data_IF_719843220863
#
_entry.id   IF_719843220863
#
_cell.length_a   1.000
_cell.length_b   1.000
_cell.length_c   1.000
_cell.angle_alpha   90.00
_cell.angle_beta   90.00
_cell.angle_gamma   90.00
#
_symmetry.space_group_name_H-M   'P 1'
#
loop_
_entity.id
_entity.type
_entity.pdbx_description
1 polymer ?
#
# COMPACT_ATOMS: atom_id res chain seq x y z
N UNK A 1 -21.55 12.81 -19.51
CA UNK A 1 -21.31 11.47 -20.22
C UNK A 1 -22.03 11.25 -21.29
N UNK A 2 -21.17 10.59 -22.21
CA UNK A 2 -22.01 10.06 -23.41
C UNK A 2 -22.70 8.95 -23.48
N UNK A 3 -23.73 9.01 -24.82
CA UNK A 3 -24.32 7.80 -24.76
C UNK A 3 -23.98 6.78 -24.30
N UNK A 4 -22.61 6.59 -25.25
CA UNK A 4 -22.09 5.17 -25.25
C UNK A 4 -21.37 5.01 -24.00
N UNK A 5 -20.68 5.82 -22.87
CA UNK A 5 -20.54 5.53 -21.48
C UNK A 5 -21.97 4.73 -20.80
N UNK A 6 -23.17 5.88 -20.74
CA UNK A 6 -24.23 5.16 -20.03
C UNK A 6 -24.28 3.49 -20.55
N UNK A 7 -24.46 2.85 -21.95
CA UNK A 7 -24.61 1.56 -21.85
C UNK A 7 -23.30 1.14 -21.74
N UNK A 8 -21.95 1.22 -21.50
CA UNK A 8 -21.55 0.30 -20.96
C UNK A 8 -21.00 0.15 -19.48
N UNK A 9 -21.66 1.31 -18.87
CA UNK A 9 -21.26 1.15 -17.16
C UNK A 9 -22.04 0.19 -16.66
N UNK A 10 -22.92 -0.78 -17.37
CA UNK A 10 -23.50 -1.85 -16.13
C UNK A 10 -22.93 -2.90 -16.51
N UNK A 11 -21.62 -3.34 -17.58
CA UNK A 11 -20.92 -4.30 -17.96
C UNK A 11 -19.17 -4.01 -16.81
N UNK A 12 -18.97 -2.29 -16.96
CA UNK A 12 -17.93 -2.03 -16.08
C UNK A 12 -18.07 -2.48 -14.80
N UNK A 13 -19.67 -2.27 -14.27
CA UNK A 13 -20.18 -2.34 -12.82
C UNK A 13 -19.79 -4.26 -12.47
N UNK A 14 -20.61 -5.08 -13.26
CA UNK A 14 -21.03 -6.44 -13.84
C UNK A 14 -18.69 -6.73 -13.45
N UNK A 15 -17.92 -6.26 -14.28
CA UNK A 15 -16.77 -6.79 -14.03
C UNK A 15 -15.80 -6.61 -12.86
N UNK A 16 -16.17 -5.11 -12.62
CA UNK A 16 -15.51 -4.55 -10.97
C UNK A 16 -16.22 -5.48 -9.71
N UNK A 17 -17.52 -5.98 -10.12
CA UNK A 17 -17.90 -6.57 -9.32
C UNK A 17 -17.01 -8.45 -9.68
N UNK A 18 -16.69 -8.93 -10.38
CA UNK A 18 -16.43 -9.82 -10.34
C UNK A 18 -14.65 -10.03 -9.76
N UNK A 19 -14.09 -8.56 -10.04
CA UNK A 19 -12.84 -8.14 -9.36
C UNK A 19 -12.76 -8.33 -7.77
N UNK A 20 -13.92 -7.57 -7.27
CA UNK A 20 -14.09 -7.42 -5.83
C UNK A 20 -14.16 -8.78 -5.15
N UNK A 21 -16.01 -10.05 -6.11
CA UNK A 21 -15.89 -11.10 -5.63
C UNK A 21 -14.28 -12.31 -5.89
N UNK A 22 -13.67 -12.21 -6.95
CA UNK A 22 -12.48 -12.75 -7.47
C UNK A 22 -11.48 -12.16 -6.16
N UNK A 23 -11.19 -11.04 -6.02
CA UNK A 23 -9.84 -10.65 -4.57
C UNK A 23 -10.44 -11.64 -3.29
N UNK A 24 -12.09 -11.57 -3.17
CA UNK A 24 -12.42 -12.43 -1.83
C UNK A 24 -12.29 -13.78 -1.62
N UNK A 25 -12.40 -14.32 -2.92
CA UNK A 25 -12.45 -15.81 -3.01
C UNK A 25 -10.95 -16.02 -3.24
N UNK A 26 -10.51 -15.15 -4.22
CA UNK A 26 -8.63 -15.62 -3.82
C UNK A 26 -8.34 -15.37 -2.03
N UNK A 27 -8.67 -14.18 -1.37
CA UNK A 27 -8.27 -14.23 0.17
C UNK A 27 -8.15 -15.62 0.71
N UNK A 28 -9.53 -15.94 0.43
CA UNK A 28 -9.93 -17.12 0.83
C UNK A 28 -9.00 -18.49 0.83
N UNK A 29 -9.16 -18.71 -0.63
CA UNK A 29 -7.99 -19.59 -0.93
C UNK A 29 -6.89 -19.37 -0.25
N UNK A 30 -6.30 -18.14 -0.15
CA UNK A 30 -4.96 -17.94 0.19
C UNK A 30 -4.97 -18.10 2.25
N UNK A 31 -6.18 -18.12 2.19
CA UNK A 31 -6.31 -17.95 4.00
C UNK A 31 -6.32 -19.49 4.22
N UNK A 32 -7.25 -20.51 3.67
CA UNK A 32 -8.14 -21.96 4.00
C UNK A 32 -6.75 -22.51 3.54
N UNK A 33 -5.97 -22.41 2.00
CA UNK A 33 -5.17 -23.41 1.92
C UNK A 33 -3.66 -23.14 1.33
N UNK A 34 -3.51 -21.89 0.62
CA UNK A 34 -1.90 -21.57 0.19
C UNK A 34 -1.31 -21.26 1.54
N UNK A 35 -1.74 -20.44 2.35
CA UNK A 35 -0.85 -20.65 3.40
C UNK A 35 -0.44 -21.29 4.20
N UNK A 36 -1.41 -22.37 4.52
CA UNK A 36 -1.04 -23.62 5.63
C UNK A 36 -0.35 -24.49 4.56
N UNK A 37 -0.66 -24.54 3.16
CA UNK A 37 0.29 -25.33 2.55
C UNK A 37 1.99 -24.65 2.38
N UNK A 38 2.24 -23.70 2.11
CA UNK A 38 3.30 -23.06 2.47
C UNK A 38 3.92 -22.88 3.52
N UNK A 39 3.27 -22.90 4.69
CA UNK A 39 3.67 -23.15 6.18
C UNK A 39 4.26 -24.29 6.02
N UNK A 40 3.31 -25.34 5.92
CA UNK A 40 3.94 -26.91 6.09
C UNK A 40 5.00 -27.30 5.44
N UNK A 41 5.49 -26.75 4.12
CA UNK A 41 6.40 -26.96 3.04
C UNK A 41 7.61 -26.39 3.58
N UNK A 42 7.43 -25.41 4.61
CA UNK A 42 8.40 -24.41 4.91
C UNK A 42 8.75 -24.37 6.20
N UNK A 43 7.90 -25.11 7.02
CA UNK A 43 8.05 -25.66 8.55
C UNK A 43 9.30 -25.70 8.88
N UNK A 44 10.32 -26.32 8.65
CA UNK A 44 11.60 -25.92 9.36
C UNK A 44 12.44 -24.52 9.51
N UNK A 45 11.81 -23.88 7.80
CA UNK A 45 12.51 -22.60 7.76
C UNK A 45 12.01 -21.78 9.29
N UNK A 46 12.95 -20.61 9.26
CA UNK A 46 12.72 -19.21 10.36
C UNK A 46 11.47 -18.78 9.94
N UNK A 47 10.56 -18.25 11.06
CA UNK A 47 9.38 -17.72 10.76
C UNK A 47 9.52 -16.07 9.95
N UNK A 48 10.31 -15.75 9.70
CA UNK A 48 10.49 -14.61 8.41
C UNK A 48 10.36 -14.95 7.54
N UNK A 49 10.73 -16.24 6.98
CA UNK A 49 11.58 -16.65 5.60
C UNK A 49 9.90 -17.96 5.45
N UNK A 50 8.77 -17.92 6.38
CA UNK A 50 7.60 -18.93 6.31
C UNK A 50 7.00 -17.56 5.36
N UNK A 51 6.83 -16.26 6.66
CA UNK A 51 6.22 -15.27 6.09
C UNK A 51 6.58 -14.57 4.66
N UNK A 52 7.68 -14.71 4.21
CA UNK A 52 8.26 -14.22 3.04
C UNK A 52 7.34 -15.16 2.08
N UNK A 53 7.56 -16.64 2.39
CA UNK A 53 6.69 -17.37 1.43
C UNK A 53 5.25 -17.06 0.96
N UNK A 54 4.65 -16.21 2.26
CA UNK A 54 2.94 -16.33 2.39
C UNK A 54 2.65 -14.82 1.31
N UNK A 55 4.24 -13.91 1.65
CA UNK A 55 4.24 -12.62 0.91
C UNK A 55 4.00 -12.78 -0.66
N UNK A 56 5.00 -14.06 -1.21
CA UNK A 56 5.17 -14.30 -2.42
C UNK A 56 3.98 -14.80 -3.09
N UNK A 57 3.27 -15.48 -2.58
CA UNK A 57 1.91 -16.08 -3.04
C UNK A 57 1.09 -14.68 -2.92
N UNK A 58 0.64 -14.00 -1.67
CA UNK A 58 -0.24 -12.69 -1.78
C UNK A 58 0.15 -11.81 -2.77
N UNK A 59 1.36 -11.37 -3.33
CA UNK A 59 1.84 -10.92 -4.30
C UNK A 59 1.50 -11.34 -5.76
N UNK A 60 1.44 -12.44 -5.84
CA UNK A 60 1.10 -13.36 -7.61
C UNK A 60 -0.32 -12.84 -7.37
N UNK A 61 -0.92 -13.40 -5.96
CA UNK A 61 -2.36 -12.66 -6.51
C UNK A 61 -2.77 -11.93 -6.81
N UNK A 62 -2.15 -10.73 -5.96
CA UNK A 62 -2.47 -9.13 -6.64
C UNK A 62 -1.70 -8.58 -8.03
N UNK A 63 -1.04 -9.18 -8.30
CA UNK A 63 -0.76 -9.42 -9.92
C UNK A 63 -1.51 -9.82 -10.76
N UNK A 64 -2.04 -11.24 -10.38
CA UNK A 64 -3.13 -11.32 -11.27
C UNK A 64 -4.39 -10.55 -11.46
N UNK A 65 -5.22 -9.87 -9.68
CA UNK A 65 -5.56 -9.03 -9.79
C UNK A 65 -5.59 -7.76 -10.48
N UNK A 66 -4.66 -6.86 -10.62
CA UNK A 66 -4.19 -5.75 -11.55
C UNK A 66 -4.05 -6.38 -13.10
N UNK A 67 -3.68 -7.50 -13.45
CA UNK A 67 -3.63 -8.06 -14.90
C UNK A 67 -5.02 -7.89 -14.86
N UNK A 68 -5.88 -8.68 -14.47
CA UNK A 68 -7.37 -8.76 -14.51
C UNK A 68 -8.01 -7.31 -14.62
N UNK A 69 -7.73 -6.46 -14.26
CA UNK A 69 -8.83 -4.95 -13.92
C UNK A 69 -7.78 -4.35 -14.93
N UNK A 70 -6.67 -4.33 -15.73
CA UNK A 70 -6.05 -3.96 -16.78
C UNK A 70 -6.78 -4.60 -18.33
N UNK A 71 -6.79 -5.91 -18.35
CA UNK A 71 -7.59 -6.40 -19.60
C UNK A 71 -8.71 -5.92 -19.43
N UNK A 72 -9.81 -6.00 -18.19
CA UNK A 72 -11.28 -5.46 -18.61
C UNK A 72 -11.20 -4.27 -18.36
N UNK A 73 -10.35 -3.53 -18.84
CA UNK A 73 -10.20 -1.78 -18.73
C UNK A 73 -10.77 -0.73 -17.38
N UNK A 74 -10.21 -1.38 -16.43
CA UNK A 74 -10.99 -0.84 -14.98
C UNK A 74 -9.94 0.13 -14.67
N UNK A 75 -8.82 -0.33 -14.59
CA UNK A 75 -7.44 0.10 -13.93
C UNK A 75 -6.21 0.13 -14.44
N UNK A 76 -5.35 0.61 -14.91
CA UNK A 76 -4.26 0.59 -15.82
C UNK A 76 -3.21 1.15 -14.38
N UNK A 77 -2.62 -0.32 -14.01
CA UNK A 77 -0.81 -0.05 -12.98
C UNK A 77 0.37 0.08 -13.43
N UNK A 78 0.80 1.28 -13.33
CA UNK A 78 1.91 1.93 -13.85
C UNK A 78 2.69 2.09 -12.84
N UNK A 79 3.94 1.59 -12.54
CA UNK A 79 4.43 1.55 -11.43
C UNK A 79 5.62 2.61 -11.99
N UNK A 80 6.27 3.36 -11.74
CA UNK A 80 7.37 3.90 -11.99
C UNK A 80 8.52 4.04 -10.86
N UNK A 81 9.99 4.19 -11.56
CA UNK A 81 11.01 4.21 -10.87
C UNK A 81 11.33 3.52 -9.74
N UNK A 82 10.26 2.40 -9.83
CA UNK A 82 10.58 0.84 -8.87
C UNK A 82 11.72 0.21 -9.44
N UNK A 83 12.70 0.38 -9.44
CA UNK A 83 14.06 -0.21 -9.53
C UNK A 83 13.69 -1.09 -8.24
N UNK A 84 14.54 -2.83 -8.46
CA UNK A 84 13.87 -3.57 -7.95
C UNK A 84 14.92 -3.62 -6.65
N UNK A 85 14.14 -2.92 -5.25
CA UNK A 85 14.40 -2.67 -3.94
C UNK A 85 15.27 -4.26 -3.96
N UNK A 86 16.67 -3.95 -3.68
CA UNK A 86 17.75 -5.33 -3.22
C UNK A 86 17.23 -5.84 -2.34
N UNK A 87 16.84 -7.53 -2.32
CA UNK A 87 16.29 -8.00 -1.04
C UNK A 87 17.49 -8.12 -0.12
N UNK A 88 16.68 -7.76 1.02
CA UNK A 88 17.90 -7.21 2.18
C UNK A 88 17.92 -5.90 2.23
N UNK A 89 17.33 -5.07 1.65
CA UNK A 89 17.65 -3.34 2.09
C UNK A 89 16.51 -3.35 3.21
N UNK A 90 16.80 -2.39 4.44
CA UNK A 90 16.32 -2.36 5.64
C UNK A 90 15.57 -0.64 5.71
N UNK A 91 14.60 -0.26 5.42
CA UNK A 91 14.13 1.25 4.86
C UNK A 91 12.69 0.85 5.84
N UNK A 92 11.99 2.01 5.87
CA UNK A 92 10.48 2.67 6.27
C UNK A 92 10.03 3.48 4.69
N UNK A 93 9.02 3.10 4.29
CA UNK A 93 8.36 3.31 2.72
C UNK A 93 7.27 3.87 4.04
N UNK A 94 7.26 5.72 3.23
CA UNK A 94 6.13 6.34 3.82
C UNK A 94 5.18 6.35 2.36
N UNK A 95 4.00 6.34 2.30
CA UNK A 95 3.35 6.68 1.53
C UNK A 95 1.86 6.86 1.43
N UNK A 96 1.45 7.99 0.86
CA UNK A 96 0.00 9.19 0.67
C UNK A 96 -1.03 7.31 0.25
N UNK A 97 -2.51 7.38 0.95
CA UNK A 97 -2.91 6.59 1.06
C UNK A 97 -4.37 6.78 -0.12
N UNK A 98 -4.26 7.02 -1.18
CA UNK A 98 -5.72 7.70 -2.04
C UNK A 98 -6.85 6.83 -1.81
N UNK A 99 -6.51 5.19 -2.26
CA UNK A 99 -7.28 4.17 -2.54
C UNK A 99 -7.35 2.95 -1.67
N UNK A 100 -8.30 2.01 -1.77
CA UNK A 100 -8.55 0.94 -0.88
C UNK A 100 -7.09 -0.06 -1.73
N UNK A 101 -7.38 0.21 -2.66
CA UNK A 101 -5.98 -1.07 -3.21
C UNK A 101 -4.47 -0.57 -2.78
N UNK A 102 -4.56 0.32 -2.26
CA UNK A 102 -2.35 0.30 -2.53
C UNK A 102 -1.80 -0.11 -1.63
N UNK A 103 -2.92 -0.96 -0.60
CA UNK A 103 -1.42 -2.10 0.08
C UNK A 103 -1.37 -3.23 -1.20
N UNK A 104 -2.36 -3.47 -1.86
CA UNK A 104 -2.10 -4.16 -2.95
C UNK A 104 -1.89 -4.12 -3.70
N UNK A 105 -1.65 -2.87 -4.45
CA UNK A 105 -0.98 -2.14 -5.33
C UNK A 105 0.88 -2.12 -5.09
N UNK A 106 1.03 -1.59 -3.87
CA UNK A 106 2.53 -1.89 -3.35
C UNK A 106 2.77 -3.37 -2.84
N UNK A 107 2.12 -3.91 -2.61
CA UNK A 107 2.55 -5.79 -2.43
C UNK A 107 2.92 -6.42 -3.93
N UNK A 108 2.14 -6.15 -5.02
CA UNK A 108 2.36 -6.36 -6.53
C UNK A 108 3.71 -5.92 -6.58
N UNK A 109 4.06 -4.79 -6.33
CA UNK A 109 5.14 -4.44 -6.73
C UNK A 109 6.50 -4.63 -5.92
N UNK A 110 6.44 -4.38 -4.47
CA UNK A 110 7.72 -4.50 -3.48
C UNK A 110 7.79 -6.06 -3.19
N UNK A 111 6.96 -6.91 -3.30
CA UNK A 111 6.36 -8.22 -2.68
C UNK A 111 6.72 -8.62 -1.50
N UNK A 112 7.80 -7.91 -0.81
CA UNK A 112 7.77 -8.28 0.69
C UNK A 112 8.43 -7.21 1.28
N UNK A 113 7.35 -6.85 1.92
CA UNK A 113 7.03 -5.40 3.51
C UNK A 113 6.22 -6.20 4.81
N UNK A 114 6.93 -5.37 5.63
CA UNK A 114 6.06 -5.55 6.77
C UNK A 114 4.91 -4.09 6.98
N UNK A 115 3.48 -4.12 7.02
CA UNK A 115 2.56 -2.76 7.09
C UNK A 115 2.01 -3.34 8.30
N UNK A 116 1.89 -1.55 8.83
CA UNK A 116 0.91 -1.24 9.94
C UNK A 116 -0.13 -1.30 9.54
N UNK A 117 -1.24 -2.37 10.29
CA UNK A 117 -2.64 -2.10 9.86
C UNK A 117 -3.81 -2.49 10.96
N UNK A 118 -4.80 -1.47 10.31
CA UNK A 118 -5.46 -1.10 11.88
C UNK A 118 -6.73 -2.65 12.84
N UNK A 119 -6.46 -2.46 14.15
CA UNK A 119 -6.47 -3.26 14.45
C UNK A 119 -7.93 -4.31 14.55
N UNK A 120 -8.82 -3.49 14.04
CA UNK A 120 -10.58 -4.01 13.25
C UNK A 120 -9.94 -5.01 12.03
N UNK A 121 -9.01 -4.67 11.28
CA UNK A 121 -8.73 -6.07 10.01
C UNK A 121 -8.23 -7.21 10.75
N UNK A 122 -7.51 -7.13 11.80
CA UNK A 122 -6.78 -8.71 12.43
C UNK A 122 -8.04 -9.59 12.71
N UNK A 123 -9.39 -8.62 13.76
CA UNK A 123 -10.60 -9.73 13.84
C UNK A 123 -11.44 -10.15 12.75
N UNK A 124 -11.29 -9.61 11.26
CA UNK A 124 -12.10 -10.28 10.45
C UNK A 124 -11.57 -11.63 9.75
N UNK A 125 -11.89 -12.48 9.78
CA UNK A 125 -11.53 -14.07 10.11
C UNK A 125 -10.32 -14.55 8.95
N UNK A 126 -11.02 -14.21 7.73
CA UNK A 126 -9.65 -14.46 6.84
C UNK A 126 -8.88 -13.18 6.89
N UNK A 127 -9.46 -12.08 6.65
CA UNK A 127 -7.95 -11.03 6.51
C UNK A 127 -7.18 -11.27 7.91
N UNK A 128 -7.27 -11.57 9.00
CA UNK A 128 -6.33 -11.29 10.33
C UNK A 128 -5.91 -12.37 10.03
N UNK A 129 -6.20 -13.77 9.31
CA UNK A 129 -5.18 -14.69 9.21
C UNK A 129 -4.18 -14.42 8.50
N UNK A 130 -4.31 -13.41 6.88
CA UNK A 130 -3.50 -13.35 6.31
C UNK A 130 -2.46 -12.06 6.16
N UNK A 131 -3.30 -11.35 7.44
CA UNK A 131 -2.12 -10.05 8.11
C UNK A 131 -0.94 -10.85 9.06
N UNK A 132 -1.88 -12.19 10.01
CA UNK A 132 -0.79 -12.24 10.66
C UNK A 132 0.42 -13.88 9.93
N UNK A 133 -0.32 -14.08 9.05
CA UNK A 133 0.53 -15.21 8.02
C UNK A 133 1.76 -14.37 7.40
N UNK A 134 1.21 -13.01 7.23
CA UNK A 134 2.39 -11.85 6.79
C UNK A 134 3.38 -11.08 7.15
N UNK A 135 2.88 -11.46 8.57
CA UNK A 135 3.64 -10.76 9.95
C UNK A 135 3.20 -8.97 9.85
N UNK A 136 2.39 -8.86 9.54
CA UNK A 136 1.98 -7.65 9.54
C UNK A 136 1.74 -7.38 11.12
N UNK A 137 1.85 -5.81 11.29
CA UNK A 137 1.88 -5.07 12.88
C UNK A 137 0.35 -4.45 12.93
N UNK A 138 -0.22 -4.95 14.46
CA UNK A 138 -1.20 -4.59 14.67
C UNK A 138 -0.88 -2.81 15.04
N UNK A 139 -1.45 -1.81 14.23
CA UNK A 139 -1.58 -0.52 14.85
C UNK A 139 -2.46 -0.32 16.33
N UNK A 140 -2.38 0.66 16.76
CA UNK A 140 -2.70 1.34 18.03
C UNK A 140 -4.20 1.58 17.69
N UNK A 141 -5.43 1.51 18.82
CA UNK A 141 -6.80 2.05 17.95
C UNK A 141 -6.81 3.84 18.05
N UNK A 142 -5.94 4.47 19.12
CA UNK A 142 -6.09 5.92 18.64
C UNK A 142 -4.79 6.74 18.26
N UNK A 143 -3.82 6.06 18.34
CA UNK A 143 -2.71 6.67 18.04
C UNK A 143 -2.07 5.93 16.86
N UNK A 144 -2.16 4.99 16.21
CA UNK A 144 -1.55 4.46 15.27
C UNK A 144 -0.30 3.78 15.69
N UNK A 145 1.32 4.37 15.47
CA UNK A 145 2.25 3.90 15.78
C UNK A 145 2.58 4.03 16.91
N UNK A 146 1.95 5.18 17.81
CA UNK A 146 2.08 5.42 19.41
C UNK A 146 2.51 4.38 20.20
N UNK A 147 1.93 3.42 19.89
CA UNK A 147 2.23 2.25 21.07
C UNK A 147 3.40 1.51 21.12
N UNK A 148 3.98 2.09 22.24
CA UNK A 148 5.57 1.15 22.11
C UNK A 148 5.34 -0.13 21.83
N UNK A 149 4.41 -1.08 21.91
CA UNK A 149 4.92 -2.45 21.61
C UNK A 149 5.20 -2.62 19.72
N UNK A 150 3.87 -1.67 19.42
CA UNK A 150 4.16 -2.16 17.73
C UNK A 150 5.47 -0.98 17.22
N UNK A 151 6.20 -0.35 18.11
CA UNK A 151 7.83 0.69 17.38
C UNK A 151 8.07 -0.68 18.10
N UNK A 152 8.40 -1.14 18.99
CA UNK A 152 9.19 -2.22 19.38
C UNK A 152 8.98 -3.35 18.11
N UNK A 153 8.02 -3.53 17.68
CA UNK A 153 8.27 -4.83 17.10
C UNK A 153 8.17 -4.41 15.72
N UNK A 154 7.92 -3.10 14.97
CA UNK A 154 8.54 -2.49 13.62
C UNK A 154 10.20 -2.72 13.93
N UNK A 155 10.46 -1.98 15.03
CA UNK A 155 12.27 -2.05 14.76
C UNK A 155 12.79 -3.48 14.17
N UNK A 156 12.38 -4.32 15.28
CA UNK A 156 12.69 -6.09 15.18
C UNK A 156 12.37 -6.50 13.47
N UNK A 157 11.07 -6.25 12.98
CA UNK A 157 11.20 -6.39 12.00
C UNK A 157 12.12 -5.92 10.72
N UNK A 158 12.44 -4.60 10.40
CA UNK A 158 13.51 -3.86 10.09
C UNK A 158 15.00 -4.38 10.50
N UNK A 159 15.28 -4.76 11.55
CA UNK A 159 16.46 -5.59 11.87
C UNK A 159 16.69 -6.58 11.47
N UNK A 160 15.40 -7.73 11.04
CA UNK A 160 15.22 -8.45 10.20
C UNK A 160 15.21 -8.50 8.53
N UNK A 161 15.47 -7.29 8.38
CA UNK A 161 15.46 -6.88 6.68
C UNK A 161 14.51 -6.85 6.02
N UNK A 162 13.33 -6.76 6.89
CA UNK A 162 11.65 -6.72 6.32
C UNK A 162 11.77 -4.62 6.45
N UNK A 163 11.33 -4.39 4.88
CA UNK A 163 10.99 -2.98 5.29
C UNK A 163 9.33 -2.91 5.46
N UNK A 164 9.56 -1.37 6.28
CA UNK A 164 8.10 -1.60 6.77
C UNK A 164 7.64 -0.55 6.30
N UNK A 165 6.05 -0.55 5.42
CA UNK A 165 5.52 -0.04 5.05
C UNK A 165 4.29 0.67 5.82
N UNK A 166 4.42 2.46 6.01
CA UNK A 166 3.41 3.03 6.80
C UNK A 166 2.74 4.16 5.94
N UNK A 167 1.33 4.24 6.45
CA UNK A 167 0.75 5.51 5.74
C UNK A 167 0.73 6.15 6.68
N UNK A 168 1.36 7.47 6.81
CA UNK A 168 1.73 8.89 7.84
C UNK A 168 0.03 9.10 8.44
N UNK A 169 -0.53 9.37 6.96
CA UNK A 169 -1.83 9.83 7.33
C UNK A 169 -3.10 9.28 8.62
N UNK A 170 -2.57 7.30 8.43
CA UNK A 170 -3.39 7.17 9.24
C UNK A 170 -4.89 6.68 8.86
N UNK A 171 -5.37 6.98 8.17
CA UNK A 171 -6.52 6.87 7.15
C UNK A 171 -6.16 7.41 5.25
N UNK A 172 -7.26 6.90 4.93
CA UNK A 172 -7.54 7.29 3.46
C UNK A 172 -7.32 8.44 3.00
N UNK A 173 -6.27 8.75 2.15
CA UNK A 173 -6.17 10.90 1.89
C UNK A 173 -7.41 11.44 1.26
N UNK A 174 -7.79 12.44 1.34
CA UNK A 174 -8.78 12.98 1.36
C UNK A 174 -8.89 13.20 -0.61
N UNK A 175 -9.87 13.42 -1.39
CA UNK A 175 -10.08 13.69 -2.54
C UNK A 175 -9.10 14.74 -3.43
N UNK A 176 -8.25 14.31 -4.06
CA UNK A 176 -7.42 15.89 -4.42
C UNK A 176 -6.47 16.40 -3.50
N UNK A 177 -6.47 15.59 -2.35
CA UNK A 177 -5.22 16.31 -1.25
C UNK A 177 -4.58 14.99 -0.61
N UNK A 178 -3.82 15.68 0.52
CA UNK A 178 -2.96 15.36 1.75
C UNK A 178 -3.26 15.17 2.73
N UNK A 179 -3.39 14.50 4.03
CA UNK A 179 -3.24 14.76 5.37
C UNK A 179 -2.13 15.33 6.13
N UNK A 180 -2.06 15.58 7.25
CA UNK A 180 -0.88 15.85 7.76
C UNK A 180 -0.59 14.43 8.09
N UNK A 181 1.18 14.42 8.05
CA UNK A 181 1.69 13.57 8.42
C UNK A 181 2.60 13.08 10.26
N UNK A 182 1.83 11.96 10.74
CA UNK A 182 2.23 11.49 11.59
C UNK A 182 3.56 11.16 11.70
N UNK A 183 4.12 11.86 13.03
CA UNK A 183 5.64 11.45 13.49
C UNK A 183 6.15 9.99 13.53
N UNK A 184 5.03 9.23 13.97
CA UNK A 184 5.85 7.50 14.24
C UNK A 184 6.27 6.93 13.49
N UNK A 185 6.13 7.14 11.83
CA UNK A 185 6.95 6.20 10.67
C UNK A 185 8.47 6.95 10.63
N UNK A 186 8.50 8.07 11.08
CA UNK A 186 9.42 9.27 10.66
C UNK A 186 10.46 8.64 11.97
N UNK A 187 10.12 8.74 13.58
CA UNK A 187 10.38 8.05 14.85
C UNK A 187 11.06 6.79 14.42
N UNK A 188 10.24 5.94 13.61
CA UNK A 188 10.76 4.10 13.68
C UNK A 188 12.19 4.30 12.62
N UNK A 189 11.79 5.34 11.62
CA UNK A 189 13.42 5.04 10.72
C UNK A 189 14.65 5.85 11.43
N UNK A 190 14.20 6.97 12.21
CA UNK A 190 14.98 7.77 13.28
C UNK A 190 15.54 6.75 14.15
N UNK A 191 15.21 5.84 14.88
CA UNK A 191 15.79 4.65 16.17
C UNK A 191 15.93 3.78 15.26
N UNK A 192 15.96 2.98 14.18
CA UNK A 192 16.36 2.22 13.50
C UNK A 192 17.70 2.61 12.45
N UNK A 193 17.73 3.76 12.63
CA UNK A 193 18.68 4.55 11.87
C UNK A 193 18.97 4.16 10.33
N UNK A 194 17.68 4.16 9.50
CA UNK A 194 17.81 4.00 8.22
C UNK A 194 16.41 4.68 7.64
N UNK A 195 17.43 4.43 6.32
CA UNK A 195 16.58 5.73 5.30
C UNK A 195 14.77 5.32 5.12
N UNK A 196 14.23 6.58 5.02
CA UNK A 196 12.52 6.92 4.75
C UNK A 196 12.75 6.55 3.17
N UNK A 197 11.60 5.85 2.80
CA UNK A 197 11.80 5.94 1.38
C UNK A 197 10.04 6.14 1.16
N UNK A 198 9.57 7.59 0.17
CA UNK A 198 9.01 8.03 -0.01
C UNK A 198 7.79 7.26 -1.15
N UNK A 199 6.92 6.96 -1.21
CA UNK A 199 5.97 6.15 -2.08
C UNK A 199 4.68 7.16 -2.93
N UNK A 200 5.04 7.95 -3.48
CA UNK A 200 3.68 8.74 -4.35
C UNK A 200 2.89 8.21 -5.08
N UNK A 201 1.57 7.73 -4.40
CA UNK A 201 0.50 7.26 -4.85
C UNK A 201 -0.84 7.90 -5.70
N UNK A 202 -1.08 8.33 -6.50
CA UNK A 202 -1.71 8.77 -7.61
C UNK A 202 -3.13 7.47 -8.30
N UNK A 203 -3.83 8.20 -8.43
CA UNK A 203 -5.11 7.61 -9.40
C UNK A 203 -6.15 8.40 -9.99
N UNK A 204 -5.80 8.46 -11.13
CA UNK A 204 -6.82 9.28 -11.96
C UNK A 204 -7.64 8.38 -13.11
N UNK A 205 -8.84 9.06 -13.36
CA UNK A 205 -9.67 9.41 -12.40
C UNK A 205 -9.56 8.83 -11.19
N UNK A 206 -10.02 9.82 -10.01
CA UNK A 206 -10.03 9.32 -8.47
C UNK A 206 -11.10 8.03 -8.28
N UNK A 207 -10.54 6.92 -7.80
CA UNK A 207 -11.58 5.36 -7.95
C UNK A 207 -11.30 4.83 -6.65
N UNK A 208 -11.96 4.17 -5.85
CA UNK A 208 -12.38 3.14 -4.53
C UNK A 208 -11.26 4.23 -3.36
N UNK A 209 -12.04 5.73 -3.78
CA UNK A 209 -11.52 6.78 -2.54
C UNK A 209 -12.36 6.34 -1.12
N UNK A 210 -12.09 7.23 0.03
CA UNK A 210 -12.20 6.95 1.04
C UNK A 210 -13.83 7.62 0.67
N UNK A 211 -15.00 6.45 1.20
CA UNK A 211 -16.29 6.83 1.27
C UNK A 211 -17.14 6.56 -0.41
N UNK A 212 -16.00 6.07 -1.08
CA UNK A 212 -16.89 6.14 -2.60
C UNK A 212 -16.65 4.32 -3.03
N UNK A 213 -18.37 3.59 -3.60
CA UNK A 213 -18.56 2.42 -2.98
C UNK A 213 -18.14 1.64 -4.11
N UNK A 214 -17.22 0.75 -3.81
CA UNK A 214 -16.97 -0.26 -4.83
C UNK A 214 -17.69 -0.17 -6.31
N UNK A 215 -18.41 -0.04 -6.91
CA UNK A 215 -19.57 0.04 -7.83
C UNK A 215 -19.73 1.41 -8.94
N UNK A 216 -18.76 2.51 -7.81
CA UNK A 216 -18.83 4.09 -8.05
C UNK A 216 -17.73 3.69 -9.30
N UNK A 217 -17.77 3.31 -10.41
CA UNK A 217 -16.63 2.98 -11.27
C UNK A 217 -16.77 4.28 -12.30
N UNK A 218 -15.21 4.73 -12.75
CA UNK A 218 -15.29 6.28 -13.50
C UNK A 218 -15.44 5.59 -14.91
N UNK A 219 -15.84 6.86 -15.42
CA UNK A 219 -16.51 6.69 -16.67
C UNK A 219 -15.29 6.20 -17.96
N UNK A 220 -13.92 6.60 -17.82
CA UNK A 220 -12.83 6.09 -18.41
C UNK A 220 -11.66 5.32 -17.58
N UNK A 221 -10.83 4.40 -17.83
CA UNK A 221 -10.23 3.72 -17.42
C UNK A 221 -9.33 4.28 -16.20
N UNK A 222 -9.23 4.36 -14.91
CA UNK A 222 -8.16 4.75 -14.07
C UNK A 222 -7.00 4.11 -14.53
N UNK A 223 -5.97 5.70 -14.13
CA UNK A 223 -4.61 5.27 -14.39
C UNK A 223 -4.33 5.36 -12.98
N UNK A 224 -3.40 3.89 -12.69
CA UNK A 224 -2.87 4.05 -10.88
C UNK A 224 -1.39 4.37 -11.13
N UNK A 225 -0.57 4.98 -10.56
CA UNK A 225 0.22 5.37 -10.47
C UNK A 225 1.32 5.21 -9.55
N UNK A 226 2.45 4.52 -9.47
CA UNK A 226 3.35 4.44 -7.89
C UNK A 226 4.65 5.10 -8.53
N UNK A 227 4.76 5.98 -7.49
CA UNK A 227 6.29 6.88 -7.97
C UNK A 227 7.29 6.34 -6.82
N UNK A 228 8.43 6.19 -6.67
CA UNK A 228 9.53 6.31 -6.20
C UNK A 228 10.23 7.84 -5.59
N UNK A 229 9.93 8.52 -4.78
CA UNK A 229 10.79 9.58 -4.26
C UNK A 229 12.37 9.03 -3.97
N UNK A 230 13.12 10.70 -4.03
CA UNK A 230 14.28 10.13 -3.42
C UNK A 230 13.85 9.68 -2.05
N UNK A 231 15.39 8.94 -1.96
CA UNK A 231 15.27 8.76 0.01
C UNK A 231 15.65 9.96 0.79
N UNK A 232 15.43 9.40 1.77
CA UNK A 232 15.72 11.08 3.06
C UNK A 232 16.33 10.04 4.02
N UNK A 233 17.46 10.04 4.45
CA UNK A 233 18.57 9.85 5.50
C UNK A 233 18.25 10.83 6.57
N UNK A 234 17.68 9.74 7.63
CA UNK A 234 17.89 10.73 8.87
C UNK A 234 19.14 11.41 9.50
N UNK A 235 20.05 10.67 9.79
CA UNK A 235 21.31 11.44 9.38
C UNK A 235 21.09 13.18 9.19
N UNK A 236 20.71 13.31 7.74
CA UNK A 236 20.88 14.44 7.32
C UNK A 236 19.93 15.61 7.95
N UNK A 237 19.24 15.20 9.04
CA UNK A 237 17.88 15.69 9.79
C UNK A 237 18.57 15.92 10.82
N UNK A 238 19.98 15.60 11.46
CA UNK A 238 20.34 15.49 13.04
C UNK A 238 19.56 14.45 13.69
N UNK A 239 18.72 13.49 12.87
CA UNK A 239 18.48 12.45 13.84
C UNK A 239 16.67 12.95 13.95
N UNK A 240 15.94 14.22 13.71
CA UNK A 240 14.99 14.91 14.58
C UNK A 240 13.95 14.23 13.23
N UNK A 241 12.94 13.32 13.86
CA UNK A 241 12.02 12.95 13.44
C UNK A 241 10.60 14.09 12.82
N UNK A 242 10.69 15.16 13.30
CA UNK A 242 9.70 15.81 13.13
C UNK A 242 9.97 17.09 11.70
N UNK A 243 10.95 17.47 11.58
CA UNK A 243 11.89 17.87 10.64
C UNK A 243 11.78 17.21 9.23
N UNK A 244 12.01 15.94 9.73
CA UNK A 244 12.18 14.82 9.03
C UNK A 244 10.39 14.77 7.84
N UNK A 245 9.68 14.11 8.63
CA UNK A 245 8.05 14.38 8.82
C UNK A 245 7.66 15.80 7.68
N UNK A 246 8.21 17.04 8.46
CA UNK A 246 7.63 18.33 7.24
C UNK A 246 8.68 18.26 5.99
N UNK A 247 9.41 17.67 5.87
CA UNK A 247 10.18 17.70 4.79
C UNK A 247 9.57 16.61 3.85
N UNK A 248 9.77 15.28 4.31
CA UNK A 248 8.87 14.70 3.92
C UNK A 248 7.24 14.90 3.62
N UNK A 249 6.51 15.33 3.91
CA UNK A 249 5.35 15.78 3.65
C UNK A 249 5.30 17.36 2.88
N UNK A 250 5.95 18.17 2.63
CA UNK A 250 5.91 19.20 1.78
C UNK A 250 6.40 19.00 -0.11
N UNK A 251 7.47 17.25 0.77
CA UNK A 251 7.80 16.92 -0.93
C UNK A 251 6.52 15.88 -1.70
N UNK A 252 5.26 15.28 -0.86
CA UNK A 252 4.45 15.05 -1.12
C UNK A 252 3.56 15.64 -1.99
N UNK A 253 3.21 16.93 -1.21
CA UNK A 253 2.33 18.48 -1.67
C UNK A 253 2.70 18.66 -3.31
N UNK A 254 4.19 19.21 -3.15
CA UNK A 254 5.08 19.58 -4.19
C UNK A 254 4.59 18.94 -5.29
N UNK A 255 4.60 17.65 -5.50
CA UNK A 255 4.64 16.34 -6.52
C UNK A 255 3.07 16.59 -6.83
N UNK A 256 2.20 16.29 -5.86
CA UNK A 256 0.73 16.56 -6.08
C UNK A 256 0.26 17.53 -6.62
N UNK A 257 0.81 18.63 -6.52
CA UNK A 257 0.38 19.92 -7.24
C UNK A 257 0.97 20.28 -8.52
N UNK A 258 2.18 19.62 -8.57
CA UNK A 258 2.45 19.67 -10.06
C UNK A 258 1.67 19.22 -11.72
N UNK A 259 1.51 17.65 -10.62
CA UNK A 259 0.59 17.08 -11.83
C UNK A 259 -0.76 17.70 -12.09
N UNK A 260 -1.33 18.33 -11.21
CA UNK A 260 -2.74 19.03 -11.39
C UNK A 260 -2.78 19.96 -12.37
N UNK A 261 -1.45 20.78 -12.52
CA UNK A 261 -1.00 21.53 -13.44
C UNK A 261 -1.01 21.31 -14.97
N UNK A 262 0.02 20.04 -14.80
CA UNK A 262 0.39 19.88 -15.74
C UNK A 262 -1.31 19.04 -16.57
N UNK A 263 -1.85 18.04 -15.66
CA UNK A 263 -2.79 17.23 -16.29
C UNK A 263 -3.97 18.94 -16.82
N UNK A 264 -4.22 20.15 -16.40
CA UNK A 264 -4.67 21.33 -16.31
C UNK A 264 -4.48 21.50 -17.75
N UNK A 265 -3.06 21.84 -18.19
CA UNK A 265 -2.58 22.28 -19.82
C UNK A 265 -2.91 21.12 -20.38
N UNK A 266 -3.15 19.77 -20.49
CA UNK A 266 -3.35 18.86 -21.32
C UNK A 266 -4.90 18.61 -21.89
N UNK A 267 -5.92 19.38 -20.67
CA UNK A 267 -7.29 20.02 -21.22
C UNK A 267 -8.12 20.72 -21.54
N UNK A 268 -6.95 22.03 -22.00
CA UNK A 268 -6.85 23.11 -22.61
C UNK A 268 -6.88 22.58 -24.26
#
# INVERSE_FOLDING_TARGET
MTILQRVFRPVRVGLAGAAFLGAWVGALALAAIVFPLARLRHRRAAAMERAAACQRWMQRAFVLLFDYMRLCGLLHFNPRGLDNSTPGQRFVMVANHPTLVDVAALSAVFGRFVCVAKPLLFRVPILGQILRACVYLEGGEREGLAGGATVSQALERIAQSMPLLVFPEGTRSPAGGLRPFRRGPFEIACRANVPVVPILIRCDPPALGKGTPWYDIPPRTAVFTVTRLPAMDPAAFGGDATSLAEVCEATFRRHLGRADSETAQINE
#
